data_IF_650339276997
#
_entry.id   IF_650339276997
#
_cell.length_a   1.000
_cell.length_b   1.000
_cell.length_c   1.000
_cell.angle_alpha   90.00
_cell.angle_beta   90.00
_cell.angle_gamma   90.00
#
_symmetry.space_group_name_H-M   'P 1'
#
loop_
_entity.id
_entity.type
_entity.pdbx_description
1 polymer ?
#
# COMPACT_ATOMS: atom_id res chain seq x y z
N UNK A 1 -17.98 2.40 1.80
CA UNK A 1 -17.60 1.00 2.12
C UNK A 1 -16.87 0.60 0.87
N UNK A 2 -15.06 0.29 1.45
CA UNK A 2 -14.07 -0.57 0.52
C UNK A 2 -13.51 -1.67 1.38
N UNK A 3 -13.53 -2.88 0.31
CA UNK A 3 -13.36 -3.94 0.61
C UNK A 3 -11.43 -4.08 0.75
N UNK A 4 -11.22 -4.46 1.82
CA UNK A 4 -9.47 -3.82 2.17
C UNK A 4 -8.89 -5.00 1.93
N UNK A 5 -9.38 -6.19 1.69
CA UNK A 5 -9.02 -7.50 1.02
C UNK A 5 -9.61 -8.75 -0.22
N UNK A 6 -9.54 -7.89 -0.77
CA UNK A 6 -10.55 -7.79 -2.51
C UNK A 6 -9.28 -8.90 -3.27
N UNK A 7 -8.86 -10.10 -2.88
CA UNK A 7 -7.96 -11.18 -3.55
C UNK A 7 -9.02 -12.25 -4.14
N UNK A 8 -8.67 -13.12 -5.23
CA UNK A 8 -9.48 -14.23 -5.69
C UNK A 8 -10.12 -15.12 -5.09
N UNK A 9 -9.67 -15.48 -3.80
CA UNK A 9 -10.32 -16.31 -2.81
C UNK A 9 -11.86 -15.88 -2.56
N UNK A 10 -11.83 -14.61 -2.50
CA UNK A 10 -13.29 -13.96 -1.55
C UNK A 10 -14.13 -13.70 -2.62
N UNK A 11 -13.56 -13.96 -4.04
CA UNK A 11 -14.50 -13.56 -5.27
C UNK A 11 -14.96 -15.21 -5.86
N UNK A 12 -16.11 -15.27 -5.83
CA UNK A 12 -16.96 -16.83 -6.27
C UNK A 12 -17.69 -16.09 -7.79
N UNK A 13 -17.31 -16.76 -8.60
CA UNK A 13 -17.93 -16.56 -9.92
C UNK A 13 -18.71 -17.81 -10.81
N UNK A 14 -19.36 -17.50 -11.43
CA UNK A 14 -20.51 -19.01 -12.11
C UNK A 14 -19.48 -20.09 -12.88
N UNK A 15 -19.74 -21.30 -12.38
CA UNK A 15 -19.06 -22.18 -13.03
C UNK A 15 -19.17 -22.80 -14.20
N UNK A 16 -20.23 -22.16 -15.13
CA UNK A 16 -20.95 -22.35 -15.92
C UNK A 16 -20.24 -21.10 -16.87
N UNK A 17 -20.06 -19.63 -16.46
CA UNK A 17 -19.66 -18.71 -17.05
C UNK A 17 -18.82 -18.10 -15.76
N UNK A 18 -17.72 -18.47 -15.44
CA UNK A 18 -16.61 -17.63 -14.89
C UNK A 18 -16.44 -15.95 -15.23
N UNK A 19 -16.84 -15.27 -15.79
CA UNK A 19 -16.85 -13.61 -16.10
C UNK A 19 -17.75 -13.11 -15.61
N UNK A 20 -19.19 -14.13 -14.69
CA UNK A 20 -19.77 -13.24 -13.97
C UNK A 20 -19.43 -13.71 -12.65
N UNK A 21 -19.22 -12.54 -11.43
CA UNK A 21 -19.48 -12.50 -10.54
C UNK A 21 -20.48 -12.87 -9.85
N UNK A 22 -20.56 -13.82 -8.61
CA UNK A 22 -22.03 -13.98 -7.85
C UNK A 22 -21.91 -13.87 -7.01
N UNK A 23 -20.37 -13.97 -6.39
CA UNK A 23 -20.72 -13.47 -4.84
C UNK A 23 -19.11 -13.09 -4.05
N UNK A 24 -19.06 -11.71 -3.56
CA UNK A 24 -17.90 -11.41 -3.24
C UNK A 24 -18.07 -11.47 -1.72
N UNK A 25 -17.44 -12.24 -1.03
CA UNK A 25 -17.05 -12.76 1.01
C UNK A 25 -16.39 -11.79 1.71
N UNK A 26 -15.76 -11.95 2.69
CA UNK A 26 -14.74 -11.60 3.74
C UNK A 26 -15.61 -10.26 4.07
N UNK A 27 -16.36 -9.88 4.24
CA UNK A 27 -16.83 -8.30 4.41
C UNK A 27 -17.02 -7.89 6.40
N UNK A 28 -16.17 -9.16 7.02
CA UNK A 28 -16.85 -8.91 8.40
C UNK A 28 -15.59 -8.70 8.95
N UNK A 29 -14.50 -7.56 8.42
CA UNK A 29 -13.14 -6.47 9.30
C UNK A 29 -13.43 -5.65 8.18
N UNK A 30 -14.49 -4.83 7.15
CA UNK A 30 -14.24 -4.11 6.60
C UNK A 30 -14.26 -2.74 7.63
N UNK A 31 -13.67 -1.68 7.61
CA UNK A 31 -13.62 -0.65 8.60
C UNK A 31 -14.60 0.34 7.28
N UNK A 32 -15.09 1.36 8.58
CA UNK A 32 -16.11 2.55 7.66
C UNK A 32 -14.87 3.88 8.35
N UNK A 33 -14.46 4.28 7.65
CA UNK A 33 -13.43 5.23 8.13
C UNK A 33 -13.65 5.97 6.28
N UNK A 34 -13.13 7.68 6.53
CA UNK A 34 -12.68 7.95 4.72
C UNK A 34 -12.41 7.42 3.80
N UNK A 35 -12.27 7.57 2.52
CA UNK A 35 -12.06 6.96 1.49
C UNK A 35 -10.54 6.94 1.54
N UNK A 36 -10.14 8.46 1.54
CA UNK A 36 -9.05 8.56 1.65
C UNK A 36 -7.82 8.12 2.64
N UNK A 37 -8.17 7.43 3.81
CA UNK A 37 -7.85 6.50 4.62
C UNK A 37 -7.60 4.95 4.38
N UNK A 38 -8.79 4.01 3.66
CA UNK A 38 -9.48 3.43 3.44
C UNK A 38 -9.09 2.59 1.89
N UNK A 39 -9.24 3.35 1.11
CA UNK A 39 -9.03 3.25 -0.27
C UNK A 39 -7.62 2.81 -1.20
N UNK A 40 -7.66 1.30 -1.35
CA UNK A 40 -6.22 1.13 -1.86
C UNK A 40 -6.77 0.69 -3.58
N UNK A 41 -5.80 0.05 -4.35
CA UNK A 41 -6.11 -0.86 -5.13
C UNK A 41 -6.11 -2.13 -4.29
N UNK A 42 -7.00 -2.78 -5.01
CA UNK A 42 -7.23 -4.51 -4.16
C UNK A 42 -6.27 -5.08 -4.61
N UNK A 43 -5.99 -6.12 -3.77
CA UNK A 43 -4.60 -7.23 -4.32
C UNK A 43 -4.97 -8.07 -5.37
N UNK A 44 -6.44 -8.24 -5.07
CA UNK A 44 -6.84 -8.86 -6.98
C UNK A 44 -6.20 -7.98 -8.12
N UNK A 45 -5.47 -7.08 -7.88
CA UNK A 45 -4.98 -6.46 -9.49
C UNK A 45 -3.20 -5.93 -8.58
N UNK A 46 -3.12 -6.23 -7.76
CA UNK A 46 -1.45 -6.17 -7.20
C UNK A 46 -0.59 -7.34 -7.40
N UNK A 47 0.92 -6.73 -7.92
CA UNK A 47 1.81 -8.05 -8.72
C UNK A 47 3.01 -7.17 -8.32
N UNK A 48 4.18 -8.08 -8.08
CA UNK A 48 5.33 -7.65 -7.95
C UNK A 48 6.37 -7.01 -9.10
N UNK A 49 6.88 -6.36 -9.38
CA UNK A 49 7.28 -5.63 -10.43
C UNK A 49 6.86 -4.08 -10.82
N UNK A 50 7.43 -3.40 -11.95
CA UNK A 50 6.95 -1.91 -11.85
C UNK A 50 5.54 -1.95 -12.77
N UNK A 51 5.10 -1.20 -12.28
CA UNK A 51 3.95 -0.25 -12.09
C UNK A 51 4.30 0.68 -13.77
N UNK A 52 3.19 0.10 -14.96
CA UNK A 52 3.62 0.78 -15.99
C UNK A 52 3.48 2.11 -16.13
N UNK A 53 3.73 3.05 -17.10
CA UNK A 53 3.65 4.77 -17.23
C UNK A 53 1.85 4.35 -17.76
N UNK A 54 1.16 5.46 -16.81
CA UNK A 54 -0.27 5.43 -17.54
C UNK A 54 -0.34 6.01 -18.80
N UNK A 55 -1.38 4.98 -19.22
CA UNK A 55 -1.68 5.13 -20.66
C UNK A 55 -0.82 4.43 -22.04
N UNK A 56 0.06 3.82 -21.38
CA UNK A 56 1.15 3.41 -21.75
C UNK A 56 0.89 2.17 -21.79
N UNK A 57 0.45 1.14 -23.27
CA UNK A 57 0.09 0.00 -23.49
C UNK A 57 1.21 -1.30 -22.80
N UNK A 58 1.60 -1.94 -22.18
CA UNK A 58 2.32 -3.09 -22.18
C UNK A 58 2.57 -3.76 -23.33
N UNK A 59 3.93 -4.24 -23.46
CA UNK A 59 4.45 -4.60 -24.95
C UNK A 59 4.92 -5.78 -24.87
N UNK A 60 4.59 -7.60 -25.45
CA UNK A 60 5.04 -8.42 -25.24
C UNK A 60 6.80 -8.21 -26.25
N UNK A 61 7.97 -8.79 -25.92
CA UNK A 61 8.89 -8.62 -26.87
C UNK A 61 9.05 -9.38 -28.04
N UNK A 62 9.42 -8.44 -28.81
CA UNK A 62 9.46 -8.93 -30.79
C UNK A 62 10.15 -10.28 -30.66
N UNK A 63 10.60 -10.79 -29.68
CA UNK A 63 11.34 -11.92 -29.40
C UNK A 63 10.92 -12.95 -28.81
N UNK A 64 9.78 -13.19 -28.61
CA UNK A 64 8.72 -13.85 -27.59
C UNK A 64 9.05 -15.04 -28.44
N UNK A 65 8.54 -15.06 -29.57
CA UNK A 65 8.34 -16.60 -30.91
C UNK A 65 9.48 -17.70 -30.36
N UNK A 66 10.48 -16.78 -29.95
CA UNK A 66 11.84 -17.57 -30.11
C UNK A 66 12.53 -18.03 -28.82
N UNK A 67 11.47 -17.39 -28.11
CA UNK A 67 11.90 -18.10 -26.32
C UNK A 67 11.46 -19.55 -26.01
N UNK A 68 12.05 -20.00 -25.09
CA UNK A 68 12.28 -21.09 -24.34
C UNK A 68 10.44 -21.07 -23.62
N UNK A 69 10.06 -22.38 -23.30
CA UNK A 69 8.76 -22.49 -22.76
C UNK A 69 8.99 -21.58 -21.54
N UNK A 70 9.94 -21.71 -20.62
CA UNK A 70 9.94 -21.10 -19.49
C UNK A 70 10.61 -19.61 -19.33
N UNK A 71 10.79 -19.01 -20.61
CA UNK A 71 10.95 -17.39 -20.51
C UNK A 71 10.07 -16.76 -21.40
N UNK A 72 9.28 -17.51 -22.05
CA UNK A 72 7.69 -17.09 -22.58
C UNK A 72 6.37 -16.81 -21.29
N UNK A 73 6.92 -17.73 -20.35
CA UNK A 73 5.93 -17.67 -19.44
C UNK A 73 6.37 -16.63 -18.66
N UNK A 74 7.50 -16.56 -18.11
CA UNK A 74 8.49 -15.43 -17.21
C UNK A 74 8.27 -13.78 -17.97
N UNK A 75 8.21 -14.29 -19.67
CA UNK A 75 7.47 -12.60 -20.22
C UNK A 75 5.95 -12.70 -20.09
N UNK A 76 5.10 -13.51 -20.05
CA UNK A 76 3.61 -13.22 -20.22
C UNK A 76 3.05 -12.64 -18.72
N UNK A 77 3.93 -13.41 -17.71
CA UNK A 77 3.07 -13.12 -16.20
C UNK A 77 3.32 -11.93 -16.20
N UNK A 78 4.34 -10.94 -16.41
CA UNK A 78 4.33 -9.57 -15.94
C UNK A 78 3.47 -8.86 -17.15
N UNK A 79 3.53 -9.15 -17.96
CA UNK A 79 2.68 -8.47 -19.47
C UNK A 79 1.13 -8.41 -19.15
N UNK A 80 0.98 -9.52 -18.57
CA UNK A 80 -0.60 -10.11 -18.09
C UNK A 80 -0.98 -8.99 -16.99
N UNK A 81 -0.15 -8.85 -15.84
CA UNK A 81 -0.66 -8.42 -14.45
C UNK A 81 -0.45 -6.49 -14.54
N UNK A 82 0.39 -6.20 -15.44
CA UNK A 82 0.65 -4.97 -16.30
C UNK A 82 -0.55 -4.48 -16.93
N UNK A 83 -1.20 -5.57 -17.99
CA UNK A 83 -2.26 -5.34 -18.74
C UNK A 83 -3.54 -5.01 -17.75
N UNK A 84 -3.94 -5.90 -16.95
CA UNK A 84 -4.42 -5.67 -15.57
C UNK A 84 -4.54 -4.58 -15.33
N UNK A 85 -3.31 -4.14 -14.54
CA UNK A 85 -2.93 -2.57 -13.37
C UNK A 85 -3.90 -1.73 -14.59
N UNK A 86 -3.31 -1.74 -15.93
CA UNK A 86 -3.63 -0.59 -16.79
C UNK A 86 -5.38 -0.50 -17.01
N UNK A 87 -5.92 -1.93 -17.00
CA UNK A 87 -7.19 -1.98 -17.39
C UNK A 87 -8.24 -1.38 -15.96
N UNK A 88 -7.33 -1.92 -14.88
CA UNK A 88 -8.06 -1.45 -13.48
C UNK A 88 -8.08 0.30 -13.57
N UNK A 89 -6.90 0.90 -13.88
CA UNK A 89 -6.58 2.56 -13.74
C UNK A 89 -7.38 2.88 -14.52
N UNK A 90 -7.60 2.38 -15.74
CA UNK A 90 -8.71 3.11 -16.81
C UNK A 90 -9.99 3.17 -16.10
N UNK A 91 -10.54 2.11 -15.36
CA UNK A 91 -12.09 2.04 -15.05
C UNK A 91 -11.96 2.88 -14.37
N UNK A 92 -11.26 2.53 -13.26
CA UNK A 92 -11.67 3.54 -11.81
C UNK A 92 -11.32 5.35 -11.88
N UNK A 93 -10.62 5.46 -13.17
CA UNK A 93 -10.70 6.85 -13.56
C UNK A 93 -11.86 7.12 -14.33
N UNK A 94 -12.45 6.50 -14.57
CA UNK A 94 -13.92 6.53 -15.98
C UNK A 94 -15.23 6.26 -14.87
N UNK A 95 -15.21 5.53 -13.86
CA UNK A 95 -16.41 5.09 -12.89
C UNK A 95 -15.81 5.83 -11.69
N UNK A 96 -14.68 6.05 -11.21
CA UNK A 96 -15.05 6.45 -10.15
C UNK A 96 -13.77 7.70 -9.62
N UNK A 97 -13.77 8.84 -10.09
CA UNK A 97 -12.51 9.78 -10.62
C UNK A 97 -12.17 10.60 -9.09
N UNK A 98 -12.60 10.23 -7.91
CA UNK A 98 -12.44 10.54 -6.66
C UNK A 98 -11.47 9.52 -6.28
N UNK A 99 -11.16 8.06 -6.75
CA UNK A 99 -10.15 6.95 -5.94
C UNK A 99 -9.41 7.74 -6.58
N UNK A 100 -8.53 7.96 -7.91
CA UNK A 100 -7.14 8.46 -7.73
C UNK A 100 -7.11 9.30 -6.91
N UNK A 101 -7.94 10.40 -6.61
CA UNK A 101 -7.39 11.22 -5.84
C UNK A 101 -7.13 10.53 -4.04
N UNK A 102 -7.76 10.01 -3.62
CA UNK A 102 -7.29 9.19 -2.74
C UNK A 102 -6.55 8.62 -2.84
N UNK A 103 -6.03 7.46 -3.37
CA UNK A 103 -5.17 6.83 -3.11
C UNK A 103 -3.62 7.60 -3.97
N UNK A 104 -3.38 8.86 -4.55
CA UNK A 104 -2.47 9.54 -4.70
C UNK A 104 -2.54 10.20 -3.26
N UNK A 105 -3.33 10.44 -2.32
CA UNK A 105 -3.29 10.97 -1.19
C UNK A 105 -2.54 10.06 0.02
N UNK A 106 -2.10 8.74 -0.53
CA UNK A 106 -1.49 8.05 0.45
C UNK A 106 0.23 8.07 0.01
N UNK A 107 0.35 9.01 -0.78
CA UNK A 107 1.64 9.64 -0.86
C UNK A 107 2.13 10.57 0.19
N UNK A 108 1.04 11.10 0.67
CA UNK A 108 1.52 12.18 1.55
C UNK A 108 1.48 11.69 3.25
N UNK A 109 2.48 12.79 3.63
CA UNK A 109 2.71 12.65 4.82
C UNK A 109 1.43 13.18 6.20
N UNK A 110 0.33 13.57 5.64
CA UNK A 110 -0.88 13.51 6.34
C UNK A 110 -1.45 12.22 6.40
N UNK A 111 -1.33 11.31 5.34
CA UNK A 111 -1.79 10.28 5.11
C UNK A 111 -1.22 9.58 5.80
N UNK A 112 0.33 9.44 6.15
CA UNK A 112 1.30 8.26 7.03
C UNK A 112 0.94 8.86 8.38
N UNK A 113 0.63 9.73 8.58
CA UNK A 113 0.42 10.09 10.48
C UNK A 113 -1.20 10.20 10.39
N UNK A 114 -1.88 10.32 9.60
CA UNK A 114 -3.30 9.48 10.16
C UNK A 114 -3.32 7.97 10.05
N UNK A 115 -2.50 7.24 8.79
CA UNK A 115 -2.57 6.07 9.19
C UNK A 115 -2.09 5.14 10.47
N UNK A 116 -1.16 5.99 11.57
CA UNK A 116 -0.50 5.32 12.38
C UNK A 116 -1.71 5.34 13.29
N UNK A 117 -2.49 5.94 13.55
CA UNK A 117 -3.85 6.24 14.22
C UNK A 117 -3.99 4.78 14.44
N UNK A 118 -4.36 4.39 13.85
CA UNK A 118 -4.68 2.65 13.16
C UNK A 118 -3.93 1.71 14.20
N UNK A 119 -2.26 1.78 13.47
CA UNK A 119 -1.69 0.53 13.64
C UNK A 119 -0.41 1.14 14.84
N UNK A 120 -0.26 2.26 15.69
CA UNK A 120 0.60 2.10 16.74
C UNK A 120 0.97 0.87 17.53
N UNK A 121 -0.29 0.27 17.63
CA UNK A 121 -0.22 -1.35 18.66
C UNK A 121 0.63 -2.29 17.64
N UNK A 122 0.80 -2.23 16.10
CA UNK A 122 1.50 -3.13 15.08
C UNK A 122 2.88 -2.89 14.86
N UNK A 123 2.84 -1.30 14.50
CA UNK A 123 4.03 -0.76 14.01
C UNK A 123 5.25 -0.51 15.34
N UNK A 124 4.70 0.14 16.49
CA UNK A 124 4.99 0.05 17.72
C UNK A 124 6.00 1.35 17.84
N UNK A 125 5.48 2.01 18.74
CA UNK A 125 5.88 3.13 19.63
C UNK A 125 7.28 3.57 18.71
N UNK A 126 8.68 3.11 18.32
CA UNK A 126 9.37 3.94 18.36
C UNK A 126 9.19 4.10 16.76
N UNK A 127 8.62 3.48 15.79
CA UNK A 127 8.37 4.13 14.07
C UNK A 127 7.23 5.51 14.62
N UNK A 128 6.36 5.63 15.69
CA UNK A 128 5.12 6.46 15.58
C UNK A 128 5.99 7.86 16.66
N UNK A 129 6.88 7.75 16.86
CA UNK A 129 8.33 8.59 17.65
C UNK A 129 8.52 8.80 16.38
N UNK A 130 9.18 8.52 15.39
CA UNK A 130 10.02 8.84 14.10
C UNK A 130 9.08 9.84 13.51
N UNK A 131 7.64 9.45 12.98
CA UNK A 131 7.20 10.28 12.58
C UNK A 131 6.62 11.41 12.76
N UNK A 132 6.21 11.68 14.25
CA UNK A 132 5.73 12.33 15.01
C UNK A 132 6.92 13.36 14.91
N UNK A 133 8.13 12.73 15.14
CA UNK A 133 9.24 14.20 15.45
C UNK A 133 9.78 15.03 13.71
N UNK A 134 9.32 13.97 12.56
CA UNK A 134 9.11 14.65 11.29
C UNK A 134 8.31 15.28 11.15
N UNK A 135 6.73 15.41 11.15
CA UNK A 135 5.80 16.01 11.45
C UNK A 135 6.18 17.01 12.32
N UNK A 136 7.03 17.29 12.93
CA UNK A 136 6.93 18.94 14.32
C UNK A 136 8.36 19.45 13.45
N UNK A 137 8.78 19.18 12.43
CA UNK A 137 9.98 19.75 11.67
C UNK A 137 8.90 20.88 11.27
N UNK A 138 9.50 21.89 11.11
CA UNK A 138 8.71 23.25 10.71
C UNK A 138 8.75 23.56 9.10
N UNK A 139 9.21 22.92 7.92
CA UNK A 139 9.18 22.37 6.56
C UNK A 139 8.19 21.61 6.25
N UNK A 140 7.69 20.52 6.98
CA UNK A 140 6.36 19.75 7.22
C UNK A 140 5.20 20.10 7.77
N UNK A 141 5.71 20.49 8.78
CA UNK A 141 3.94 21.16 9.65
C UNK A 141 3.71 22.32 8.46
N UNK A 142 4.19 23.38 8.36
CA UNK A 142 4.21 24.24 7.56
C UNK A 142 3.06 24.06 6.26
N UNK A 143 3.48 23.03 5.29
CA UNK A 143 2.68 22.14 4.49
C UNK A 143 1.44 21.38 4.62
N UNK A 144 1.43 21.19 6.21
CA UNK A 144 0.43 20.67 6.43
C UNK A 144 -0.54 21.73 6.97
N UNK A 145 -0.52 22.78 7.40
CA UNK A 145 -1.12 23.74 7.80
C UNK A 145 -1.68 24.66 6.99
N UNK A 146 -0.19 24.89 6.42
CA UNK A 146 -0.44 26.02 5.04
C UNK A 146 -0.08 27.60 5.53
N UNK A 147 -0.16 28.32 4.91
CA UNK A 147 0.77 29.38 5.37
C UNK A 147 -0.38 30.69 5.64
N UNK A 148 -0.36 31.45 6.79
CA UNK A 148 -1.25 32.73 6.55
C UNK A 148 -0.80 33.78 5.38
N UNK A 149 -1.52 35.23 5.97
CA UNK A 149 -1.07 36.38 4.85
C UNK A 149 0.42 36.65 5.16
N UNK A 150 1.01 36.42 6.29
CA UNK A 150 2.48 36.96 6.53
C UNK A 150 3.50 35.86 6.18
N UNK A 151 3.31 34.65 5.47
CA UNK A 151 4.17 33.68 4.95
C UNK A 151 4.52 32.49 6.56
N UNK A 152 3.74 32.80 7.44
CA UNK A 152 4.27 31.95 8.61
C UNK A 152 2.83 30.46 8.33
N UNK A 153 3.50 29.50 9.71
CA UNK A 153 2.37 28.34 9.84
C UNK A 153 1.02 29.36 10.14
N UNK A 154 -0.16 28.93 9.76
CA UNK A 154 -1.56 29.51 10.12
C UNK A 154 -1.64 28.64 11.73
N UNK A 155 -1.00 27.85 12.14
CA UNK A 155 -1.08 27.22 13.36
C UNK A 155 0.40 26.53 14.14
N UNK A 156 0.86 26.77 15.17
CA UNK A 156 1.83 26.13 15.64
C UNK A 156 2.15 24.79 15.62
N UNK A 157 3.36 24.04 15.54
CA UNK A 157 2.96 22.81 15.93
C UNK A 157 2.78 22.73 17.44
N UNK A 158 1.73 21.73 17.76
CA UNK A 158 1.64 21.83 19.03
C UNK A 158 2.79 20.53 19.87
N UNK A 159 3.60 20.13 18.99
CA UNK A 159 4.67 18.95 19.09
C UNK A 159 5.91 20.13 19.53
N UNK A 160 6.58 19.77 20.60
CA UNK A 160 8.56 20.46 20.76
C UNK A 160 9.21 19.34 21.36
N UNK A 161 10.28 19.26 20.78
CA UNK A 161 11.66 18.14 20.80
C UNK A 161 12.19 19.11 21.29
N UNK A 162 12.82 18.36 22.11
CA UNK A 162 14.61 18.78 22.52
C UNK A 162 15.59 18.36 21.85
N UNK A 163 16.91 18.62 21.62
CA UNK A 163 17.60 17.83 20.96
C UNK A 163 17.77 16.97 21.43
N UNK A 164 17.96 16.21 22.74
CA UNK A 164 17.91 14.96 23.62
C UNK A 164 16.73 13.91 23.05
N UNK A 165 15.48 14.61 22.99
CA UNK A 165 14.95 13.98 22.55
C UNK A 165 14.60 13.28 21.15
N UNK A 166 15.43 14.07 20.73
CA UNK A 166 15.18 13.72 18.68
C UNK A 166 16.48 12.44 18.49
N UNK A 167 17.73 12.44 19.72
CA UNK A 167 18.83 11.87 19.48
C UNK A 167 18.56 10.53 20.12
N UNK A 168 17.66 10.43 21.14
CA UNK A 168 16.58 9.56 21.58
C UNK A 168 16.05 8.57 20.44
N UNK A 169 14.75 9.09 19.95
CA UNK A 169 13.91 9.00 19.33
C UNK A 169 14.69 8.13 17.98
N UNK A 170 16.36 8.92 17.82
CA UNK A 170 16.38 8.57 16.50
C UNK A 170 17.25 7.00 16.83
N UNK A 171 17.71 6.95 18.18
CA UNK A 171 18.50 5.65 18.95
C UNK A 171 17.50 4.30 18.76
N UNK A 172 16.23 4.76 19.08
CA UNK A 172 15.53 4.03 19.37
C UNK A 172 14.95 3.22 18.16
N UNK A 173 14.36 4.11 17.14
CA UNK A 173 14.25 3.65 15.79
C UNK A 173 15.40 2.43 15.03
N UNK A 174 16.40 3.05 15.14
CA UNK A 174 17.71 2.84 14.83
C UNK A 174 17.36 1.04 14.94
N UNK A 175 17.19 0.94 16.48
CA UNK A 175 16.77 -0.10 17.50
C UNK A 175 16.31 -1.07 16.68
N UNK A 176 14.89 -0.73 16.80
CA UNK A 176 13.44 -0.86 16.16
C UNK A 176 13.63 -1.45 14.75
N UNK A 177 14.48 -0.69 13.88
CA UNK A 177 14.27 -1.28 12.20
C UNK A 177 15.58 -2.34 12.03
N UNK A 178 16.38 -2.46 12.96
CA UNK A 178 17.54 -3.64 12.78
C UNK A 178 16.71 -4.97 13.24
N UNK A 179 15.27 -4.73 14.48
CA UNK A 179 15.28 -6.09 14.91
C UNK A 179 13.61 -6.27 14.31
N UNK A 180 13.20 -5.49 13.71
CA UNK A 180 12.00 -5.86 12.63
C UNK A 180 12.69 -6.28 11.27
N UNK A 181 13.87 -6.26 10.70
CA UNK A 181 14.56 -6.70 9.60
C UNK A 181 14.71 -8.31 10.49
N UNK A 182 15.65 -8.25 11.48
CA UNK A 182 15.86 -9.62 11.82
C UNK A 182 14.45 -10.38 12.30
N UNK A 183 13.21 -9.82 12.73
CA UNK A 183 11.77 -11.05 12.56
C UNK A 183 11.77 -11.23 11.10
N UNK A 184 11.89 -10.62 10.10
CA UNK A 184 11.44 -10.50 8.83
C UNK A 184 12.48 -11.73 8.43
N UNK A 185 13.61 -11.91 8.52
CA UNK A 185 15.05 -12.66 8.20
C UNK A 185 14.18 -14.56 9.10
N UNK A 186 14.07 -13.88 10.40
CA UNK A 186 13.42 -15.33 10.93
C UNK A 186 12.43 -16.25 10.67
N UNK A 187 11.58 -15.20 10.01
CA UNK A 187 10.20 -15.79 9.29
C UNK A 187 10.77 -16.56 8.00
N UNK A 188 11.90 -15.78 7.16
CA UNK A 188 11.97 -16.28 6.06
C UNK A 188 13.01 -17.34 6.15
N UNK A 189 13.79 -17.49 7.04
CA UNK A 189 13.99 -18.99 7.36
C UNK A 189 13.45 -19.93 7.79
N UNK A 190 12.60 -20.02 8.67
CA UNK A 190 11.45 -20.90 9.00
C UNK A 190 10.06 -21.51 8.51
N UNK A 191 10.49 -20.58 7.11
CA UNK A 191 9.16 -20.79 6.32
C UNK A 191 7.75 -20.36 6.34
N UNK A 192 7.75 -19.31 7.41
CA UNK A 192 6.52 -19.34 8.32
C UNK A 192 5.93 -18.40 7.22
N UNK A 193 4.73 -18.43 6.80
CA UNK A 193 4.16 -17.12 5.95
C UNK A 193 3.44 -16.23 7.04
N UNK A 194 4.27 -15.06 6.48
CA UNK A 194 4.27 -13.66 7.36
C UNK A 194 3.00 -12.59 7.13
N UNK A 195 2.31 -13.33 6.29
CA UNK A 195 0.80 -12.42 5.49
C UNK A 195 -0.25 -12.50 6.36
N UNK A 196 -0.57 -11.31 6.80
CA UNK A 196 -1.75 -10.82 7.40
C UNK A 196 -3.36 -10.82 6.45
N UNK A 197 -2.59 -11.25 4.90
CA UNK A 197 -3.28 -11.37 3.84
C UNK A 197 -4.22 -12.27 3.09
N UNK A 198 -4.42 -12.95 4.30
CA UNK A 198 -6.14 -14.49 4.44
C UNK A 198 -5.31 -15.50 3.81
N UNK A 199 -4.66 -15.27 2.50
CA UNK A 199 -4.37 -15.99 1.29
C UNK A 199 -2.87 -17.12 1.07
N UNK A 200 -3.75 -18.33 1.51
CA UNK A 200 -2.96 -19.78 1.98
C UNK A 200 -2.75 -19.69 0.05
N UNK A 201 -1.57 -20.11 -0.64
CA UNK A 201 -1.50 -20.66 -2.03
C UNK A 201 -2.33 -22.10 -1.44
N UNK A 202 -3.27 -22.73 -2.61
CA UNK A 202 -3.65 -23.61 -3.09
C UNK A 202 -2.66 -25.01 -2.51
N UNK A 203 -1.46 -25.27 -3.18
CA UNK A 203 0.04 -25.77 -3.07
C UNK A 203 0.74 -26.04 -1.96
N UNK A 204 -0.29 -24.90 -0.92
CA UNK A 204 0.33 -25.29 0.41
C UNK A 204 -0.82 -25.94 1.51
N UNK A 205 -1.95 -26.63 0.44
CA UNK A 205 -2.52 -27.78 1.56
C UNK A 205 -2.09 -28.98 1.31
#
# INVERSE_FOLDING_TARGET
IWHNDLHTDNIFVDENNPTQITAIIDWQSVPVYPMFLTAHPPSLVEYDGPKPERFVQPRLPANMKEMNTRDKQATKEPFLAQTLWIYYETQVNKEAPDLPRAFKYRETVQWEICSLIGSIFDDGEPYVQKLLTELAREEVWEKLVGEDDHGRSRVSCPLEYTQDDLEKYHEEYVKWERDVERKARVFEEVGVYTGWNGAVSPGDY
#
